data_IF_270233132275
#
_entry.id   IF_270233132275
#
_cell.length_a   1.000
_cell.length_b   1.000
_cell.length_c   1.000
_cell.angle_alpha   90.00
_cell.angle_beta   90.00
_cell.angle_gamma   90.00
#
_symmetry.space_group_name_H-M   'P 1'
#
loop_
_entity.id
_entity.type
_entity.pdbx_description
1 polymer ?
#
# COMPACT_ATOMS: atom_id res chain seq x y z
N UNK A 1 -16.06 10.96 6.60
CA UNK A 1 -16.14 9.10 5.89
C UNK A 1 -14.65 9.45 5.06
N UNK A 2 -14.05 8.45 5.13
CA UNK A 2 -12.59 8.11 4.56
C UNK A 2 -12.60 7.17 3.63
N UNK A 3 -12.87 7.22 2.40
CA UNK A 3 -12.26 6.64 0.89
C UNK A 3 -11.34 7.55 0.28
N UNK A 4 -10.83 6.88 -0.19
CA UNK A 4 -9.81 7.42 -1.23
C UNK A 4 -9.22 6.09 -2.65
N UNK A 5 -8.95 6.50 -3.34
CA UNK A 5 -8.84 5.79 -4.86
C UNK A 5 -8.04 6.09 -5.63
N UNK A 6 -6.54 5.63 -5.36
CA UNK A 6 -5.44 5.73 -6.77
C UNK A 6 -5.09 4.25 -7.21
N UNK A 7 -4.85 5.28 -8.23
CA UNK A 7 -4.37 4.27 -9.54
C UNK A 7 -2.56 4.19 -9.63
N UNK A 8 -1.87 3.13 -9.31
CA UNK A 8 -0.45 2.73 -8.72
C UNK A 8 0.34 1.41 -9.74
N UNK A 9 1.40 1.52 -9.77
CA UNK A 9 1.99 0.68 -10.43
C UNK A 9 3.00 -0.23 -9.79
N UNK A 10 2.78 -1.47 -9.15
CA UNK A 10 3.21 -2.21 -7.72
C UNK A 10 4.61 -2.40 -7.90
N UNK A 11 5.13 -1.62 -7.26
CA UNK A 11 7.06 -2.00 -6.66
C UNK A 11 6.66 -3.11 -6.34
N UNK A 12 7.74 -4.35 -6.56
CA UNK A 12 7.61 -5.70 -6.45
C UNK A 12 6.63 -6.57 -6.09
N UNK A 13 6.88 -8.14 -6.27
CA UNK A 13 5.51 -8.42 -5.67
C UNK A 13 5.17 -8.81 -4.77
N UNK A 14 3.31 -8.08 -4.36
CA UNK A 14 2.60 -8.58 -2.96
C UNK A 14 3.23 -9.37 -2.75
N UNK A 15 3.41 -9.08 -1.25
CA UNK A 15 3.44 -10.25 -0.15
C UNK A 15 2.39 -10.83 0.86
N UNK A 16 2.44 -11.72 1.26
CA UNK A 16 1.10 -12.17 2.02
C UNK A 16 1.98 -12.95 3.84
N UNK A 17 1.30 -11.89 4.89
CA UNK A 17 1.26 -12.51 5.82
C UNK A 17 0.10 -12.92 6.48
N UNK A 18 0.83 -13.34 8.02
CA UNK A 18 -0.81 -13.94 8.64
C UNK A 18 -0.20 -13.19 10.09
N UNK A 19 -1.56 -12.64 10.36
CA UNK A 19 -1.70 -12.46 11.87
C UNK A 19 -1.37 -13.69 13.06
N UNK A 20 -1.41 -13.22 14.13
CA UNK A 20 -1.33 -14.00 15.22
C UNK A 20 -2.89 -14.87 15.24
N UNK A 21 -4.03 -13.80 14.87
CA UNK A 21 -4.95 -14.85 14.92
C UNK A 21 -5.42 -15.80 13.33
N UNK A 22 -4.47 -15.80 12.37
CA UNK A 22 -4.37 -16.55 11.43
C UNK A 22 -5.21 -16.04 10.52
N UNK A 23 -5.18 -14.48 10.27
CA UNK A 23 -5.99 -13.72 9.42
C UNK A 23 -4.96 -13.31 8.25
N UNK A 24 -4.91 -13.72 6.95
CA UNK A 24 -4.59 -13.25 6.29
C UNK A 24 -4.12 -11.56 5.59
N UNK A 25 -3.35 -11.15 5.56
CA UNK A 25 -2.65 -10.00 5.11
C UNK A 25 -1.83 -10.23 3.71
N UNK A 26 -2.50 -9.16 2.63
CA UNK A 26 -1.50 -8.81 1.47
C UNK A 26 -1.34 -7.14 1.08
N UNK A 27 -0.08 -7.10 1.35
CA UNK A 27 0.35 -6.09 1.21
C UNK A 27 1.55 -5.64 -0.23
N UNK A 28 1.09 -4.15 -1.02
CA UNK A 28 2.26 -4.06 -1.56
C UNK A 28 2.87 -2.72 -1.48
N UNK A 29 3.64 -1.86 -1.86
CA UNK A 29 3.90 -0.72 -2.18
C UNK A 29 3.66 0.01 -3.51
N UNK A 30 3.69 0.90 -3.76
CA UNK A 30 3.21 1.78 -4.91
C UNK A 30 3.52 3.39 -4.93
N UNK A 31 4.27 3.39 -5.58
CA UNK A 31 4.13 5.29 -6.01
C UNK A 31 2.51 6.44 -6.55
N UNK A 32 2.68 7.07 -5.43
CA UNK A 32 1.03 7.87 -6.37
C UNK A 32 1.29 9.53 -6.47
N UNK A 33 1.28 9.48 -7.48
CA UNK A 33 2.02 10.93 -8.44
C UNK A 33 0.64 12.29 -8.14
N UNK A 34 1.58 13.56 -7.71
CA UNK A 34 -0.01 14.58 -8.05
C UNK A 34 0.87 15.70 -8.30
N UNK A 35 0.32 16.34 -8.85
CA UNK A 35 0.94 17.54 -9.99
C UNK A 35 1.42 17.84 -10.82
N UNK A 36 2.32 18.51 -11.17
CA UNK A 36 2.25 19.15 -12.97
C UNK A 36 3.59 19.30 -12.81
N UNK A 37 5.09 18.75 -14.24
CA UNK A 37 5.76 19.36 -14.53
C UNK A 37 6.97 19.28 -13.08
N UNK A 38 7.35 20.33 -12.98
CA UNK A 38 8.24 20.60 -11.98
C UNK A 38 7.69 20.36 -10.64
N UNK A 39 6.53 20.75 -10.20
CA UNK A 39 5.83 20.52 -9.34
C UNK A 39 5.16 19.23 -8.70
N UNK A 40 5.47 18.18 -9.18
CA UNK A 40 5.39 16.41 -9.39
C UNK A 40 5.79 16.40 -7.86
N UNK A 41 4.86 15.52 -7.83
CA UNK A 41 5.17 14.79 -6.31
C UNK A 41 5.01 13.57 -6.09
N UNK A 42 6.03 12.88 -5.74
CA UNK A 42 5.38 11.16 -5.70
C UNK A 42 5.31 10.39 -3.89
N UNK A 43 4.25 10.07 -3.88
CA UNK A 43 3.99 9.59 -2.51
C UNK A 43 4.19 7.79 -2.47
N UNK A 44 5.07 7.73 -1.60
CA UNK A 44 4.96 6.40 -1.74
C UNK A 44 3.96 5.73 -0.51
N UNK A 45 2.99 4.83 -1.40
CA UNK A 45 1.71 4.42 -0.50
C UNK A 45 1.72 2.91 -0.07
N UNK A 46 1.79 2.11 1.03
CA UNK A 46 1.77 0.67 1.47
C UNK A 46 -0.20 0.76 1.08
N UNK A 47 -0.48 -0.51 0.14
CA UNK A 47 -1.65 -1.09 0.63
C UNK A 47 -1.58 -1.94 1.00
N UNK A 48 -3.19 -2.29 1.34
CA UNK A 48 -3.36 -3.45 2.60
C UNK A 48 -4.09 -4.03 2.28
N UNK A 49 -4.13 -5.58 2.30
CA UNK A 49 -5.82 -6.01 1.85
C UNK A 49 -6.14 -7.52 3.24
N UNK A 50 -6.73 -7.76 4.14
CA UNK A 50 -7.13 -8.28 4.74
C UNK A 50 -8.02 -9.42 4.16
N UNK A 51 -8.15 -10.48 4.63
CA UNK A 51 -8.44 -12.08 4.75
C UNK A 51 -8.58 -12.72 2.77
N UNK A 52 -9.85 -13.06 2.91
CA UNK A 52 -9.68 -13.65 1.36
C UNK A 52 -9.65 -13.15 0.38
N UNK A 53 -9.84 -11.69 0.00
CA UNK A 53 -10.08 -10.74 -0.58
C UNK A 53 -8.57 -10.92 -1.66
N UNK A 54 -7.96 -10.49 -0.34
CA UNK A 54 -6.27 -10.35 -0.76
C UNK A 54 -5.75 -11.63 -1.17
N UNK A 55 -6.56 -12.77 -0.97
CA UNK A 55 -5.79 -13.83 -1.27
C UNK A 55 -5.85 -14.14 -2.98
N UNK A 56 -7.33 -13.66 -2.87
CA UNK A 56 -7.82 -14.07 -4.64
C UNK A 56 -7.15 -13.54 -5.42
N UNK A 57 -7.01 -11.88 -5.04
CA UNK A 57 -5.74 -11.03 -6.01
C UNK A 57 -4.76 -11.46 -6.07
N UNK A 58 -4.25 -12.20 -4.66
CA UNK A 58 -2.91 -12.05 -5.12
C UNK A 58 -1.72 -12.41 -6.27
N UNK A 59 -1.93 -13.63 -6.63
CA UNK A 59 -1.53 -14.46 -7.50
C UNK A 59 -1.29 -13.24 -8.97
N UNK A 60 -2.49 -12.15 -9.14
CA UNK A 60 -2.46 -11.16 -10.03
C UNK A 60 -1.41 -9.84 -9.09
N UNK A 61 -0.69 -9.48 -8.73
CA UNK A 61 -0.20 -8.13 -7.86
C UNK A 61 1.32 -8.89 -7.74
N UNK A 62 1.68 -8.24 -9.15
CA UNK A 62 2.94 -8.52 -9.53
C UNK A 62 3.84 -7.18 -9.85
N UNK A 63 4.83 -6.87 -9.44
CA UNK A 63 5.70 -6.10 -10.13
C UNK A 63 5.67 -6.10 -11.25
N UNK A 64 5.08 -4.04 -11.36
CA UNK A 64 4.94 -3.03 -12.51
C UNK A 64 3.51 -3.87 -13.26
N UNK A 65 2.80 -4.09 -12.38
CA UNK A 65 1.37 -4.49 -12.80
C UNK A 65 0.45 -2.60 -12.27
N UNK A 66 0.03 -2.35 -12.81
CA UNK A 66 -1.12 -1.14 -12.88
C UNK A 66 -2.13 -1.57 -12.56
N UNK A 67 -2.36 -0.60 -11.52
CA UNK A 67 -3.65 -1.40 -10.71
C UNK A 67 -4.45 -0.14 -10.11
N UNK A 68 -6.10 -0.08 -9.85
CA UNK A 68 -6.62 1.13 -9.00
C UNK A 68 -6.83 0.39 -7.75
N UNK A 69 -6.97 1.22 -7.23
CA UNK A 69 -7.11 0.80 -5.41
C UNK A 69 -7.69 1.59 -4.41
N UNK A 70 -8.83 1.15 -4.05
CA UNK A 70 -9.91 2.22 -3.38
C UNK A 70 -9.71 1.64 -1.65
N UNK A 71 -9.52 2.47 -0.95
CA UNK A 71 -9.86 1.91 0.13
C UNK A 71 -9.87 3.08 1.37
N UNK A 72 -9.58 3.09 2.77
CA UNK A 72 -9.09 4.13 3.55
C UNK A 72 -7.48 4.17 3.99
N UNK A 73 -7.25 5.72 3.87
CA UNK A 73 -5.87 6.04 4.12
C UNK A 73 -6.06 6.07 5.48
N UNK A 74 -4.29 5.75 5.83
CA UNK A 74 -4.18 6.27 7.34
C UNK A 74 -2.80 6.29 7.25
N UNK A 75 -2.42 7.86 8.09
CA UNK A 75 -1.17 7.51 8.27
C UNK A 75 -0.51 7.20 10.04
N UNK A 76 0.68 5.80 8.86
CA UNK A 76 0.87 5.11 10.59
C UNK A 76 2.13 5.81 10.95
N UNK A 77 2.53 6.29 12.41
CA UNK A 77 3.54 6.43 12.74
C UNK A 77 4.64 5.41 13.36
N UNK A 78 5.39 5.01 12.83
CA UNK A 78 6.71 4.07 13.71
C UNK A 78 8.15 4.29 13.61
N UNK A 79 8.66 3.93 14.45
CA UNK A 79 9.97 4.16 14.69
C UNK A 79 11.44 3.57 13.99
N UNK A 80 11.96 3.86 13.63
CA UNK A 80 13.50 3.13 12.53
C UNK A 80 14.12 2.60 13.41
N UNK A 81 15.10 1.70 12.81
CA UNK A 81 16.30 1.40 13.39
C UNK A 81 17.12 2.15 14.21
N UNK A 82 17.48 3.34 13.44
CA UNK A 82 18.10 4.73 13.47
C UNK A 82 17.73 5.08 14.77
N UNK A 83 16.02 4.71 15.44
CA UNK A 83 15.65 5.52 16.65
C UNK A 83 14.62 6.99 15.60
N UNK A 84 14.78 7.15 14.73
CA UNK A 84 13.77 8.38 14.34
C UNK A 84 12.94 7.71 13.85
N UNK A 85 11.98 8.91 14.24
CA UNK A 85 10.45 8.67 13.51
C UNK A 85 10.03 8.99 12.58
N UNK A 86 9.18 8.15 12.21
CA UNK A 86 9.52 7.81 10.18
C UNK A 86 7.45 7.65 10.75
N UNK A 87 6.84 8.03 9.08
CA UNK A 87 5.25 8.10 8.73
C UNK A 87 5.35 7.23 7.52
N UNK A 88 4.47 5.93 7.60
CA UNK A 88 4.14 5.48 6.36
C UNK A 88 2.49 5.60 6.33
N UNK A 89 2.25 6.14 4.88
CA UNK A 89 0.62 5.96 4.48
C UNK A 89 0.25 4.74 3.90
N UNK A 90 -0.47 4.26 4.42
CA UNK A 90 -1.28 3.15 4.37
C UNK A 90 -2.87 3.22 3.61
N UNK A 91 -3.06 2.13 2.50
CA UNK A 91 -4.62 2.34 1.93
C UNK A 91 -5.20 0.93 2.25
N UNK A 92 -6.07 0.71 3.08
CA UNK A 92 -6.71 0.01 3.79
C UNK A 92 -8.22 -0.76 2.75
#
# INVERSE_FOLDING_TARGET
MNNCTFTTRIYKDAEQRFTQGGDSIVSFKGPVESGYGQNKVTTWIKFSMFGKRGESVLPYLKDKTQVAVSGELANREYTDKEGQKRYSLEVR
#
